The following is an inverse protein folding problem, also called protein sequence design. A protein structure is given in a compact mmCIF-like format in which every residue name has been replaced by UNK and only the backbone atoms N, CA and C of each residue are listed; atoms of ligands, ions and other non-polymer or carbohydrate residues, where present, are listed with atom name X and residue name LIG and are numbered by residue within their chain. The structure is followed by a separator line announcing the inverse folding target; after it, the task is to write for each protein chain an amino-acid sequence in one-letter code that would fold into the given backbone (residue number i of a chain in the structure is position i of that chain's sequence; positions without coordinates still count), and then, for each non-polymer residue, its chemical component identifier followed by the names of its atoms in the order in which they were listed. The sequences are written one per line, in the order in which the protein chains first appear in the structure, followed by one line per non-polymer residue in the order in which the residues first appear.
data_IF_371126957354
#
_entry.id   IF_371126957354
#
_cell.length_a   1.000
_cell.length_b   1.000
_cell.length_c   1.000
_cell.angle_alpha   90.00
_cell.angle_beta   90.00
_cell.angle_gamma   90.00
#
_symmetry.space_group_name_H-M   'P 1'
#
loop_
_entity.id
_entity.type
_entity.pdbx_description
1 polymer ?
#
# COMPACT_ATOMS: atom_id res chain seq x y z
N UNK A 1 -11.47 19.68 6.83
CA UNK A 1 -11.35 21.04 6.41
C UNK A 1 -10.33 20.91 5.66
N UNK A 2 -9.69 21.76 4.30
CA UNK A 2 -9.00 22.07 3.52
C UNK A 2 -8.44 23.31 3.83
N UNK A 3 -6.82 23.53 4.10
CA UNK A 3 -5.94 24.64 4.13
C UNK A 3 -4.99 24.93 3.19
N UNK A 4 -4.72 26.16 3.57
CA UNK A 4 -3.11 26.61 1.95
C UNK A 4 -1.79 26.06 3.27
N UNK A 5 -0.94 25.94 2.44
CA UNK A 5 0.29 25.19 3.04
C UNK A 5 0.76 26.03 4.26
N UNK A 6 1.27 25.02 5.23
CA UNK A 6 2.21 25.37 6.25
C UNK A 6 3.31 25.60 5.90
N UNK A 7 4.36 26.91 5.87
CA UNK A 7 5.46 27.52 5.19
C UNK A 7 6.01 27.32 6.45
N UNK A 8 7.27 26.56 5.74
CA UNK A 8 8.44 25.89 6.49
C UNK A 8 8.60 24.32 6.49
N UNK A 9 6.84 23.94 6.70
CA UNK A 9 6.92 22.61 7.42
C UNK A 9 7.09 21.95 6.10
N UNK A 10 7.73 20.16 6.59
CA UNK A 10 7.54 18.97 5.75
C UNK A 10 5.97 18.74 5.79
N UNK A 11 6.12 17.54 4.35
CA UNK A 11 4.72 17.08 3.89
C UNK A 11 4.89 16.06 4.50
N UNK A 12 3.87 15.64 4.53
CA UNK A 12 3.52 14.34 5.74
C UNK A 12 1.98 14.04 5.62
N UNK A 13 1.66 12.94 5.64
CA UNK A 13 0.13 12.02 5.23
C UNK A 13 0.32 10.78 7.02
N UNK A 14 -0.76 10.65 7.96
CA UNK A 14 -0.84 9.91 8.45
C UNK A 14 -2.46 9.49 8.98
N UNK A 15 -2.60 8.16 8.57
CA UNK A 15 -3.96 7.87 9.07
C UNK A 15 -3.88 7.10 10.42
N UNK A 16 -5.13 7.62 10.74
CA UNK A 16 -4.71 7.12 12.75
C UNK A 16 -6.10 5.45 12.79
N UNK A 17 -5.09 4.56 12.51
CA UNK A 17 -5.12 3.21 12.63
C UNK A 17 -5.43 2.44 13.99
N UNK A 18 -4.44 2.68 14.60
CA UNK A 18 -4.86 1.52 16.01
C UNK A 18 -4.55 3.09 17.37
N UNK A 19 -5.00 4.39 16.83
CA UNK A 19 -5.53 4.93 17.70
C UNK A 19 -7.06 4.57 18.53
N UNK A 20 -7.36 4.14 19.18
CA UNK A 20 -8.89 3.81 20.07
C UNK A 20 -9.77 5.28 19.46
N UNK A 21 -9.49 6.34 20.30
CA UNK A 21 -10.21 7.16 19.82
C UNK A 21 -11.04 7.76 17.71
N UNK A 22 -10.04 7.05 17.50
CA UNK A 22 -9.91 7.78 16.12
C UNK A 22 -10.02 6.34 15.10
N UNK A 23 -9.65 5.18 15.52
CA UNK A 23 -9.95 3.78 14.77
C UNK A 23 -10.82 3.84 13.14
N UNK A 24 -9.69 4.58 12.48
CA UNK A 24 -9.37 4.36 10.97
C UNK A 24 -10.57 5.63 10.46
N UNK A 25 -10.93 6.58 11.33
CA UNK A 25 -11.90 7.77 11.05
C UNK A 25 -10.85 9.19 11.21
N UNK A 26 -9.80 8.76 11.27
CA UNK A 26 -8.90 10.47 10.89
C UNK A 26 -7.94 9.84 10.10
N UNK A 27 -7.88 11.15 9.31
CA UNK A 27 -6.36 11.33 8.44
C UNK A 27 -6.12 12.75 8.04
N UNK A 28 -4.71 12.73 8.48
CA UNK A 28 -4.25 14.36 8.54
C UNK A 28 -3.39 14.63 7.33
N UNK A 29 -3.28 15.08 6.48
CA UNK A 29 -2.60 15.63 5.40
C UNK A 29 -1.84 16.76 5.33
N UNK A 30 -0.58 17.12 5.84
CA UNK A 30 -0.27 18.53 6.15
C UNK A 30 1.11 18.62 4.21
N UNK A 31 0.75 19.63 3.65
CA UNK A 31 1.68 19.89 2.91
C UNK A 31 1.81 18.95 1.54
N UNK A 32 0.96 18.45 1.51
CA UNK A 32 0.67 17.42 0.08
C UNK A 32 0.00 18.38 -1.30
N UNK A 33 0.86 17.72 -2.26
CA UNK A 33 0.07 18.48 -4.08
C UNK A 33 -1.16 17.89 -3.63
N UNK A 34 -1.98 18.11 -4.31
CA UNK A 34 -3.25 18.16 -5.07
C UNK A 34 -3.49 16.53 -5.53
N UNK A 35 -2.36 16.18 -6.06
CA UNK A 35 -2.21 15.02 -6.97
C UNK A 35 -2.28 13.67 -6.01
N UNK A 36 -0.98 14.18 -4.88
CA UNK A 36 -1.00 13.01 -3.57
C UNK A 36 -2.31 12.89 -3.06
N UNK A 37 -3.34 13.94 -2.86
CA UNK A 37 -4.86 13.90 -2.05
C UNK A 37 -5.73 13.18 -2.77
N UNK A 38 -5.52 13.43 -4.40
CA UNK A 38 -6.51 12.39 -5.33
C UNK A 38 -6.41 11.02 -5.12
N UNK A 39 -4.61 10.60 -4.97
CA UNK A 39 -4.12 9.69 -4.35
C UNK A 39 -4.80 8.54 -3.53
N UNK A 40 -4.66 9.65 -2.57
CA UNK A 40 -5.16 8.52 -1.17
C UNK A 40 -6.80 8.91 -1.47
N UNK A 41 -7.62 10.00 -1.99
CA UNK A 41 -8.93 9.85 -1.89
C UNK A 41 -9.95 8.54 -2.66
N UNK A 42 -8.58 8.12 -3.15
CA UNK A 42 -8.73 7.15 -4.43
C UNK A 42 -7.98 6.00 -3.95
N UNK A 43 -8.01 5.43 -2.82
CA UNK A 43 -7.91 4.23 -2.13
C UNK A 43 -6.25 3.99 -2.15
N UNK A 44 -5.15 5.13 -2.06
CA UNK A 44 -4.09 5.09 -1.75
C UNK A 44 -3.15 3.80 -2.60
N UNK A 45 -3.56 3.51 -4.20
CA UNK A 45 -3.07 2.46 -4.42
C UNK A 45 -1.42 2.28 -4.93
N UNK A 46 -0.82 1.13 -4.66
CA UNK A 46 1.05 1.35 -4.95
C UNK A 46 1.21 2.09 -6.20
N UNK A 47 2.00 2.78 -6.21
CA UNK A 47 2.81 3.98 -7.23
C UNK A 47 3.03 2.49 -8.50
N UNK A 48 3.47 1.19 -7.84
CA UNK A 48 3.32 0.43 -9.47
C UNK A 48 2.04 0.18 -10.10
N UNK A 49 0.86 0.24 -8.78
CA UNK A 49 0.11 -0.40 -9.31
C UNK A 49 -0.73 1.11 -10.10
N UNK A 50 -0.72 2.24 -10.10
CA UNK A 50 -1.12 3.65 -10.77
C UNK A 50 -0.71 4.00 -11.95
N UNK A 51 -1.40 4.63 -12.56
CA UNK A 51 -0.75 5.54 -13.52
C UNK A 51 -1.54 6.56 -13.06
N UNK A 52 -0.26 7.67 -12.75
CA UNK A 52 -1.01 8.88 -11.95
C UNK A 52 -0.85 10.02 -13.31
N UNK A 53 -2.00 9.94 -14.09
CA UNK A 53 -1.99 10.73 -15.09
C UNK A 53 -2.49 12.87 -14.83
N UNK A 54 -1.79 12.34 -13.72
CA UNK A 54 -2.40 14.19 -13.46
C UNK A 54 -1.29 15.49 -13.75
N UNK A 55 -0.15 15.13 -14.27
CA UNK A 55 1.29 15.47 -14.76
C UNK A 55 1.56 16.91 -13.69
N UNK A 56 2.01 16.33 -12.49
CA UNK A 56 2.32 17.27 -11.73
C UNK A 56 4.13 17.99 -12.27
N UNK A 57 4.24 19.22 -12.13
CA UNK A 57 5.32 19.55 -12.31
C UNK A 57 5.80 19.99 -10.61
N UNK A 58 7.54 20.28 -10.58
CA UNK A 58 8.29 20.06 -9.63
C UNK A 58 8.14 21.01 -8.36
N UNK A 59 6.87 22.01 -8.58
CA UNK A 59 6.33 23.19 -8.08
C UNK A 59 5.01 23.64 -7.81
N UNK A 60 4.25 21.97 -7.90
CA UNK A 60 2.97 21.92 -7.67
C UNK A 60 2.42 22.65 -6.36
N UNK A 61 1.29 23.67 -6.14
CA UNK A 61 1.00 24.20 -4.88
C UNK A 61 0.83 22.47 -4.07
N UNK A 62 0.60 22.91 -2.65
CA UNK A 62 0.89 21.97 -1.93
C UNK A 62 -0.52 22.52 -0.83
N UNK A 63 -1.09 21.42 0.18
CA UNK A 63 -2.46 21.58 0.94
C UNK A 63 -2.05 20.89 1.92
N UNK A 64 -2.89 21.43 3.30
CA UNK A 64 -3.31 20.85 4.13
C UNK A 64 -4.36 20.75 3.99
N UNK A 65 -5.05 18.79 4.73
CA UNK A 65 -6.60 18.29 5.18
C UNK A 65 -6.16 17.63 6.45
N UNK A 66 -7.12 18.00 7.19
CA UNK A 66 -7.64 17.30 8.44
C UNK A 66 -9.08 17.06 8.45
N UNK A 67 -9.46 15.70 7.85
CA UNK A 67 -10.54 15.17 8.03
C UNK A 67 -10.66 13.95 9.32
N UNK A 68 -12.05 14.18 9.63
CA UNK A 68 -13.08 13.39 10.74
C UNK A 68 -14.01 12.77 10.16
N UNK A 69 -14.43 11.53 10.60
CA UNK A 69 -15.73 11.01 9.98
C UNK A 69 -16.20 9.98 11.03
N UNK A 70 -17.50 9.83 11.56
CA UNK A 70 -18.31 9.01 11.98
C UNK A 70 -17.82 7.41 12.12
N UNK A 71 -18.06 6.86 11.09
CA UNK A 71 -17.75 5.90 10.33
C UNK A 71 -16.21 5.70 9.52
N UNK A 72 -15.73 4.93 9.72
CA UNK A 72 -13.77 4.46 9.02
C UNK A 72 -13.81 4.16 7.30
N UNK A 73 -15.46 3.83 6.90
CA UNK A 73 -15.94 3.75 5.63
C UNK A 73 -16.00 4.69 5.40
N UNK A 74 -16.48 6.23 5.56
CA UNK A 74 -16.63 6.79 4.75
C UNK A 74 -15.51 8.52 4.91
N UNK A 75 -14.93 7.50 5.26
CA UNK A 75 -13.35 8.64 5.19
C UNK A 75 -12.45 9.04 4.08
N UNK A 76 -12.90 7.93 2.89
CA UNK A 76 -12.53 7.97 1.78
C UNK A 76 -13.64 9.01 0.83
N UNK A 77 -14.94 8.90 0.80
CA UNK A 77 -16.01 9.39 0.35
C UNK A 77 -16.15 11.05 0.65
N UNK A 78 -15.86 11.17 1.88
CA UNK A 78 -15.66 12.42 2.47
C UNK A 78 -14.26 13.45 2.27
N UNK A 79 -13.52 12.48 1.87
CA UNK A 79 -12.15 13.18 1.08
C UNK A 79 -12.36 13.63 -0.41
N UNK A 80 -13.17 12.73 -1.05
CA UNK A 80 -13.67 12.96 -2.47
C UNK A 80 -14.70 14.09 -2.36
N UNK A 81 -15.59 14.37 -1.17
CA UNK A 81 -16.15 15.31 -1.55
C UNK A 81 -15.79 16.88 -1.32
N UNK A 82 -14.61 16.82 -0.31
CA UNK A 82 -13.96 17.94 0.41
C UNK A 82 -12.89 18.40 -0.74
N UNK A 83 -12.46 17.59 -1.48
CA UNK A 83 -11.71 17.78 -2.99
C UNK A 83 -12.27 18.61 -3.77
N UNK A 84 -13.96 17.95 -4.27
CA UNK A 84 -14.45 18.13 -5.30
C UNK A 84 -15.48 19.89 -5.11
N UNK A 85 -15.34 19.95 -3.35
CA UNK A 85 -15.97 21.30 -2.93
C UNK A 85 -15.03 22.19 -3.69
N UNK A 86 -13.67 22.09 -3.53
CA UNK A 86 -12.48 22.89 -3.58
C UNK A 86 -12.10 23.51 -4.65
N UNK A 87 -12.13 21.98 -5.87
CA UNK A 87 -10.74 22.07 -6.98
C UNK A 87 -12.25 21.36 -8.41
N UNK A 88 -12.38 22.19 -9.27
CA UNK A 88 -12.99 21.77 -10.04
C UNK A 88 -12.16 20.58 -10.40
N UNK A 89 -11.27 19.84 -10.65
CA UNK A 89 -10.20 18.73 -11.26
C UNK A 89 -11.33 17.72 -10.57
N UNK A 90 -11.16 16.56 -11.39
CA UNK A 90 -12.56 15.33 -10.78
C UNK A 90 -11.41 14.27 -11.58
N UNK A 91 -10.79 13.63 -10.84
CA UNK A 91 -9.70 12.97 -10.64
C UNK A 91 -10.72 11.15 -10.85
N UNK A 92 -10.29 10.50 -12.01
CA UNK A 92 -11.82 9.10 -11.71
C UNK A 92 -10.64 7.95 -11.85
N UNK A 93 -10.59 7.06 -11.32
CA UNK A 93 -10.49 5.05 -11.35
C UNK A 93 -10.69 5.37 -12.96
N UNK A 94 -9.79 4.71 -13.58
CA UNK A 94 -9.70 4.19 -15.13
C UNK A 94 -9.00 2.82 -15.62
N UNK A 95 -9.94 1.77 -15.06
CA UNK A 95 -9.38 0.67 -15.19
C UNK A 95 -7.82 0.23 -16.23
N UNK A 96 -6.86 0.00 -16.31
CA UNK A 96 -5.61 -0.24 -17.40
C UNK A 96 -5.64 -1.47 -17.60
N UNK A 97 -4.97 -2.26 -18.87
CA UNK A 97 -4.24 -3.47 -18.88
C UNK A 97 -2.72 -3.59 -18.55
N UNK A 98 -2.64 -3.99 -17.94
CA UNK A 98 -1.05 -4.14 -17.49
C UNK A 98 -0.49 -5.87 -17.04
N UNK A 99 1.23 -5.85 -17.69
CA UNK A 99 1.37 -7.34 -17.50
C UNK A 99 1.59 -7.32 -15.72
N UNK A 100 1.23 -8.58 -15.86
CA UNK A 100 2.14 -9.39 -14.50
C UNK A 100 2.74 -10.01 -14.12
N UNK A 101 3.20 -10.62 -13.45
CA UNK A 101 3.98 -11.55 -12.49
C UNK A 101 3.15 -12.71 -11.85
N UNK A 102 3.11 -13.69 -12.26
CA UNK A 102 2.58 -14.75 -11.59
C UNK A 102 3.08 -15.51 -10.51
N UNK A 103 3.01 -15.35 -9.21
CA UNK A 103 3.57 -16.11 -8.18
C UNK A 103 2.70 -17.68 -8.10
N UNK A 104 4.35 -18.39 -8.46
CA UNK A 104 3.26 -20.09 -8.30
C UNK A 104 4.71 -20.55 -7.45
N UNK A 105 4.25 -22.03 -7.04
CA UNK A 105 5.15 -22.76 -6.45
C UNK A 105 5.41 -23.56 -7.47
N UNK A 106 7.23 -23.75 -7.95
CA UNK A 106 7.43 -24.78 -8.51
C UNK A 106 8.35 -25.62 -8.36
N UNK A 107 8.68 -26.05 -6.80
CA UNK A 107 9.16 -26.87 -6.57
C UNK A 107 8.23 -26.70 -5.19
N UNK A 108 7.19 -27.98 -4.77
CA UNK A 108 6.68 -28.38 -3.90
C UNK A 108 7.73 -28.69 -2.97
N UNK A 109 8.58 -29.86 -2.89
CA UNK A 109 8.74 -29.86 -1.82
C UNK A 109 9.97 -28.91 -0.94
N UNK A 110 10.57 -28.10 -1.51
CA UNK A 110 11.23 -26.59 -1.24
C UNK A 110 10.41 -26.58 -0.51
N UNK A 111 8.96 -26.10 -1.02
CA UNK A 111 8.15 -25.47 -0.24
C UNK A 111 7.52 -25.88 1.03
N UNK A 112 7.27 -27.01 1.08
CA UNK A 112 7.11 -27.67 1.94
C UNK A 112 7.78 -27.49 3.08
N UNK A 113 9.64 -27.14 2.91
CA UNK A 113 10.41 -26.75 4.11
C UNK A 113 10.05 -25.81 4.66
N UNK A 114 9.35 -25.08 4.07
CA UNK A 114 8.72 -23.27 5.02
C UNK A 114 8.63 -23.63 6.49
N UNK A 115 8.62 -22.93 7.06
CA UNK A 115 8.01 -23.17 8.97
C UNK A 115 6.95 -22.72 8.70
N UNK A 116 6.13 -23.31 9.30
CA UNK A 116 4.68 -22.67 9.43
C UNK A 116 4.63 -22.13 10.65
N UNK A 117 4.15 -21.29 11.01
CA UNK A 117 3.95 -20.35 12.30
C UNK A 117 3.01 -21.15 12.90
N UNK A 118 2.87 -21.26 14.21
CA UNK A 118 2.38 -21.80 15.49
C UNK A 118 2.06 -20.95 17.11
N UNK A 119 3.05 -19.75 16.51
CA UNK A 119 2.54 -18.29 17.92
C UNK A 119 1.70 -17.80 17.80
N UNK A 120 1.48 -17.85 16.51
CA UNK A 120 0.12 -16.21 16.55
C UNK A 120 0.53 -14.53 16.66
N UNK A 121 1.71 -14.54 16.39
CA UNK A 121 2.55 -13.24 17.10
C UNK A 121 2.78 -12.80 15.46
N UNK A 122 2.24 -11.66 15.22
CA UNK A 122 2.69 -11.22 13.80
C UNK A 122 3.75 -10.26 14.32
N UNK A 123 4.92 -10.43 13.81
CA UNK A 123 5.97 -9.28 13.77
C UNK A 123 6.00 -8.95 12.40
N UNK A 124 5.95 -7.45 11.78
CA UNK A 124 5.84 -7.07 10.57
C UNK A 124 7.53 -6.14 10.57
N UNK A 125 8.55 -6.39 9.80
CA UNK A 125 9.94 -5.82 9.39
C UNK A 125 10.00 -6.03 7.80
N UNK A 126 9.56 -4.81 7.06
CA UNK A 126 10.07 -4.91 5.69
C UNK A 126 10.81 -3.27 5.32
N UNK A 127 11.27 -3.60 4.29
CA UNK A 127 12.80 -2.77 4.09
C UNK A 127 12.72 -3.10 2.43
N UNK A 128 13.51 -1.77 1.67
CA UNK A 128 14.38 -2.55 0.19
C UNK A 128 14.83 -3.59 0.64
N UNK A 129 14.52 -4.71 -0.29
CA UNK A 129 15.11 -5.92 -0.22
C UNK A 129 15.26 -6.72 1.03
N UNK A 130 14.60 -6.79 2.09
CA UNK A 130 14.58 -7.59 3.49
C UNK A 130 13.24 -7.25 3.71
N UNK A 131 12.66 -8.53 4.26
CA UNK A 131 11.40 -9.21 4.66
C UNK A 131 11.56 -9.73 6.23
N UNK A 132 11.06 -9.57 7.28
CA UNK A 132 11.32 -10.26 8.42
C UNK A 132 9.71 -10.59 8.58
N UNK A 133 9.14 -11.64 8.31
CA UNK A 133 7.89 -11.61 8.64
C UNK A 133 7.28 -12.75 9.25
N UNK A 134 7.03 -13.54 10.12
CA UNK A 134 6.82 -14.06 10.54
C UNK A 134 4.80 -13.97 10.72
N UNK A 135 4.20 -15.12 10.18
CA UNK A 135 2.85 -15.15 9.97
C UNK A 135 2.26 -14.37 9.21
N UNK A 136 2.56 -14.57 7.58
CA UNK A 136 2.54 -14.21 6.75
C UNK A 136 1.84 -15.28 5.57
N UNK A 137 0.50 -14.73 5.14
CA UNK A 137 -0.11 -15.22 3.73
C UNK A 137 0.87 -15.44 2.43
N UNK A 138 1.20 -16.67 1.56
CA UNK A 138 1.24 -15.70 -0.03
C UNK A 138 0.82 -14.76 -0.72
N UNK A 139 -0.68 -14.75 -0.41
CA UNK A 139 -0.83 -13.31 -0.82
C UNK A 139 -0.63 -11.88 -0.31
N UNK A 140 0.06 -11.96 1.00
CA UNK A 140 0.98 -10.76 1.92
C UNK A 140 2.17 -10.76 1.12
N UNK A 141 2.83 -11.98 0.86
CA UNK A 141 4.12 -12.34 0.36
C UNK A 141 4.04 -11.31 -1.19
N UNK A 142 2.65 -11.78 -1.52
CA UNK A 142 2.59 -11.34 -2.62
C UNK A 142 2.81 -9.68 -2.81
N UNK A 143 1.87 -9.23 -2.19
CA UNK A 143 1.94 -7.37 -1.84
C UNK A 143 3.21 -6.94 -1.50
N UNK A 144 4.14 -7.83 -0.45
CA UNK A 144 5.21 -7.40 -0.28
C UNK A 144 6.01 -7.03 -1.41
N UNK A 145 6.16 -8.36 -2.23
CA UNK A 145 6.98 -7.69 -3.35
C UNK A 145 6.56 -6.85 -4.81
N UNK A 146 5.14 -6.64 -4.44
CA UNK A 146 5.08 -5.08 -5.54
C UNK A 146 5.34 -4.13 -4.51
N UNK A 147 5.33 -3.66 -3.25
CA UNK A 147 5.65 -2.59 -2.64
C UNK A 147 7.07 -2.22 -2.35
N UNK A 148 7.70 -3.47 -2.08
CA UNK A 148 9.26 -3.08 -1.54
C UNK A 148 9.78 -4.15 -2.68
N UNK A 149 9.81 -5.36 -3.21
CA UNK A 149 10.66 -5.96 -3.89
C UNK A 149 11.26 -5.82 -5.47
N UNK A 150 10.26 -6.22 -6.47
CA UNK A 150 10.90 -6.21 -7.81
C UNK A 150 10.23 -5.48 -8.97
N UNK A 151 9.48 -4.47 -7.90
CA UNK A 151 8.66 -3.20 -8.59
C UNK A 151 7.73 -3.62 -10.27
N UNK A 152 7.20 -5.09 -10.07
CA UNK A 152 5.90 -5.55 -10.78
C UNK A 152 5.02 -6.08 -10.35
N UNK A 153 3.84 -5.66 -10.72
CA UNK A 153 2.18 -6.40 -10.26
C UNK A 153 2.87 -7.84 -10.56
N UNK A 154 1.96 -8.72 -9.00
CA UNK A 154 2.04 -9.57 -8.60
C UNK A 154 0.76 -10.48 -8.46
N UNK A 155 0.31 -11.13 -9.34
CA UNK A 155 -0.64 -12.25 -9.28
C UNK A 155 -0.51 -13.53 -8.01
N UNK A 156 -1.02 -13.80 -6.78
CA UNK A 156 -1.12 -14.87 -6.08
C UNK A 156 -1.76 -15.96 -6.57
N UNK A 157 -1.24 -16.98 -7.58
CA UNK A 157 -1.54 -18.21 -8.14
C UNK A 157 -1.08 -19.40 -7.65
N UNK A 158 -0.48 -19.46 -6.17
CA UNK A 158 -0.37 -21.01 -5.79
C UNK A 158 -1.19 -21.56 -5.04
N UNK A 159 -2.64 -20.83 -4.77
CA UNK A 159 -3.76 -21.46 -4.00
C UNK A 159 -3.65 -21.66 -2.46
N UNK A 160 -2.06 -21.51 -2.07
CA UNK A 160 -1.88 -21.65 -0.58
C UNK A 160 -2.58 -20.54 0.45
N UNK A 161 -3.36 -20.65 1.34
CA UNK A 161 -3.88 -20.18 2.61
C UNK A 161 -2.87 -20.57 3.30
N UNK A 162 -2.30 -20.81 3.85
CA UNK A 162 -1.61 -21.35 4.74
C UNK A 162 -0.58 -19.70 5.32
N UNK A 163 -0.58 -20.16 6.58
CA UNK A 163 0.44 -18.62 7.46
C UNK A 163 1.57 -19.44 7.33
N UNK A 164 2.74 -18.91 6.84
CA UNK A 164 4.07 -19.04 7.02
C UNK A 164 5.15 -18.06 8.06
N UNK A 165 5.87 -18.44 8.07
CA UNK A 165 6.96 -17.68 8.68
C UNK A 165 7.78 -17.42 6.84
N UNK A 166 8.44 -16.48 6.68
CA UNK A 166 9.33 -16.25 5.66
C UNK A 166 10.18 -15.22 5.86
N UNK A 167 11.29 -15.32 6.47
CA UNK A 167 12.45 -14.34 6.32
C UNK A 167 13.44 -14.08 5.11
N UNK A 168 13.47 -13.48 4.94
CA UNK A 168 14.16 -12.40 3.45
C UNK A 168 15.39 -11.57 4.31
N UNK A 169 16.52 -13.00 4.70
CA UNK A 169 17.95 -12.23 4.88
C UNK A 169 18.32 -12.96 3.60
N UNK A 170 18.79 -12.57 2.37
CA UNK A 170 19.46 -13.32 1.59
C UNK A 170 19.04 -14.54 0.90
N UNK A 171 18.31 -15.21 1.54
CA UNK A 171 17.83 -16.25 1.01
C UNK A 171 17.39 -17.34 -0.12
N UNK A 172 18.43 -17.55 -1.20
CA UNK A 172 18.39 -17.71 -2.36
C UNK A 172 16.75 -19.06 -2.67
N UNK A 173 17.21 -19.53 -1.51
CA UNK A 173 15.91 -20.87 -1.08
C UNK A 173 14.64 -20.43 -1.54
N UNK A 174 13.93 -19.38 -0.49
CA UNK A 174 12.62 -19.13 -1.14
C UNK A 174 12.46 -18.40 -2.01
N UNK A 175 13.12 -17.78 -3.21
CA UNK A 175 13.10 -17.12 -3.99
C UNK A 175 13.17 -17.89 -5.40
N UNK A 176 13.65 -19.42 -4.81
CA UNK A 176 13.82 -20.43 -5.98
C UNK A 176 12.63 -21.72 -5.56
N UNK A 177 11.69 -21.53 -4.73
CA UNK A 177 10.79 -22.10 -3.98
C UNK A 177 9.55 -21.83 -4.92
N UNK A 178 9.59 -20.70 -5.12
CA UNK A 178 8.29 -19.62 -5.39
C UNK A 178 9.05 -18.94 -6.55
N UNK A 179 8.78 -19.27 -7.91
CA UNK A 179 8.83 -18.44 -8.74
C UNK A 179 7.94 -17.78 -9.23
N UNK A 180 8.51 -16.41 -9.92
CA UNK A 180 7.75 -15.45 -10.74
C UNK A 180 8.03 -15.83 -11.90
N UNK A 181 6.94 -15.54 -13.11
CA UNK A 181 6.92 -15.88 -13.99
C UNK A 181 6.48 -14.87 -14.95
#
# INVERSE_FOLDING_TARGET
MMQAEIKGGPGLSTTWLDNKTFSGRRLTCINLPLTTLYMLANGHYPYSRTINETKTGKKAPVYCLDLIVQNPADLLPAMQKELAKRFDLQAKIKPVIKNIQALRITNPAKFKSIKRNTSGERTYYSRHGEIDQQMITMQEFGQYLEDYGIEKLVVNETGNLEILDINSLSNRKTRKACWMF
#
